data_IF_857725867017
#
_entry.id   IF_857725867017
#
_cell.length_a   1.000
_cell.length_b   1.000
_cell.length_c   1.000
_cell.angle_alpha   90.00
_cell.angle_beta   90.00
_cell.angle_gamma   90.00
#
_symmetry.space_group_name_H-M   'P 1'
#
loop_
_entity.id
_entity.type
_entity.pdbx_description
1 polymer ?
#
# COMPACT_ATOMS: atom_id res chain seq x y z
N UNK A 1 14.89 21.30 -6.20
CA UNK A 1 13.97 20.88 -5.14
C UNK A 1 13.21 20.48 -5.25
N UNK A 2 13.90 19.10 -3.95
CA UNK A 2 13.91 17.88 -3.62
C UNK A 2 12.24 17.22 -3.99
N UNK A 3 11.82 16.12 -4.38
CA UNK A 3 10.28 15.66 -4.72
C UNK A 3 9.48 15.98 -3.16
N UNK A 4 8.36 16.61 -3.19
CA UNK A 4 7.63 16.21 -1.70
C UNK A 4 7.36 14.36 -1.44
N UNK A 5 8.02 15.01 -0.05
CA UNK A 5 7.18 13.27 0.20
C UNK A 5 5.60 13.28 0.98
N UNK A 6 4.95 12.48 0.33
CA UNK A 6 3.43 11.81 0.37
C UNK A 6 3.39 11.02 1.42
N UNK A 7 2.22 11.68 2.43
CA UNK A 7 2.19 10.94 3.66
C UNK A 7 0.77 10.09 3.50
N UNK A 8 0.71 8.76 3.69
CA UNK A 8 -0.80 7.95 3.68
C UNK A 8 -0.68 7.40 5.14
N UNK A 9 -2.12 6.79 5.18
CA UNK A 9 -2.43 6.26 6.60
C UNK A 9 -3.40 5.11 6.07
N UNK A 10 -3.58 4.24 7.00
CA UNK A 10 -4.37 2.88 6.36
C UNK A 10 -5.75 3.70 7.39
N UNK A 11 -6.73 2.91 6.85
CA UNK A 11 -8.27 2.74 8.01
C UNK A 11 -8.36 1.94 8.62
N UNK A 12 -8.23 1.79 9.82
CA UNK A 12 -8.31 0.90 11.09
C UNK A 12 -8.86 0.14 11.53
N UNK A 13 -10.40 0.34 10.64
CA UNK A 13 -11.35 -0.71 11.20
C UNK A 13 -12.39 -0.83 10.27
N UNK A 14 -12.81 -1.76 10.00
CA UNK A 14 -14.00 -1.99 8.81
C UNK A 14 -15.71 -0.78 8.95
N UNK A 15 -15.41 -0.57 10.63
CA UNK A 15 -16.47 -0.13 10.71
C UNK A 15 -16.12 1.65 10.89
N UNK A 16 -17.15 2.41 10.77
CA UNK A 16 -17.28 3.82 10.98
C UNK A 16 -15.87 3.78 9.84
N UNK A 17 -16.17 3.98 8.36
CA UNK A 17 -15.13 4.48 7.89
C UNK A 17 -15.26 5.60 7.02
N UNK A 18 -16.67 6.32 7.15
CA UNK A 18 -17.12 7.25 6.29
C UNK A 18 -16.27 8.21 7.75
N UNK A 19 -16.98 8.51 8.43
CA UNK A 19 -16.03 9.12 9.94
C UNK A 19 -14.42 9.55 9.86
N UNK A 20 -13.75 7.96 9.84
CA UNK A 20 -12.38 7.65 9.69
C UNK A 20 -11.92 8.50 8.09
N UNK A 21 -12.58 8.32 7.09
CA UNK A 21 -11.68 8.60 6.12
C UNK A 21 -11.71 10.05 6.05
N UNK A 22 -13.24 11.08 6.68
CA UNK A 22 -13.36 12.80 6.79
C UNK A 22 -11.79 13.00 7.98
N UNK A 23 -11.70 12.58 9.03
CA UNK A 23 -10.94 12.83 10.29
C UNK A 23 -9.16 12.60 9.05
N UNK A 24 -8.94 11.72 8.64
CA UNK A 24 -7.51 11.63 7.91
C UNK A 24 -7.35 12.56 7.07
N UNK A 25 -8.18 12.98 6.42
CA UNK A 25 -8.08 13.83 5.51
C UNK A 25 -8.30 15.85 5.51
N UNK A 26 -8.91 15.58 6.72
CA UNK A 26 -8.77 16.56 8.01
C UNK A 26 -7.67 17.10 8.64
N UNK A 27 -6.35 15.83 8.61
CA UNK A 27 -5.42 15.71 9.41
C UNK A 27 -4.73 16.29 8.55
N UNK A 28 -4.78 16.34 7.08
CA UNK A 28 -3.70 16.87 6.07
C UNK A 28 -2.77 15.67 5.48
N UNK A 29 -3.19 14.30 5.37
CA UNK A 29 -2.58 12.70 4.69
C UNK A 29 -2.93 13.13 3.29
N UNK A 30 -2.17 12.57 2.53
CA UNK A 30 -2.44 12.69 0.70
C UNK A 30 -2.86 11.49 0.79
N UNK A 31 -2.37 10.28 1.38
CA UNK A 31 -3.21 9.19 1.05
C UNK A 31 -4.04 8.33 1.82
N UNK A 32 -5.27 7.77 1.70
CA UNK A 32 -5.94 6.80 2.47
C UNK A 32 -5.30 5.37 2.17
N UNK A 33 -5.82 4.56 2.82
CA UNK A 33 -5.29 2.89 2.10
C UNK A 33 -6.36 2.18 3.07
N UNK A 34 -6.30 1.13 2.75
CA UNK A 34 -7.26 -0.22 3.27
C UNK A 34 -6.82 -1.10 2.39
N UNK A 35 -6.52 -2.57 3.30
CA UNK A 35 -5.69 -3.67 3.44
C UNK A 35 -6.77 -4.30 2.82
N UNK A 36 -7.10 -5.24 2.63
CA UNK A 36 -7.69 -6.85 3.06
C UNK A 36 -7.23 -8.20 2.69
N UNK A 37 -7.96 -9.05 3.52
CA UNK A 37 -7.76 -10.37 4.02
C UNK A 37 -10.03 -11.12 3.35
N UNK A 38 -9.38 -12.28 3.33
CA UNK A 38 -11.01 -12.44 3.19
C UNK A 38 -11.31 -13.47 4.70
N UNK A 39 -10.10 -13.53 5.08
CA UNK A 39 -9.94 -14.33 6.24
C UNK A 39 -8.51 -14.28 6.93
N UNK A 40 -8.63 -13.74 8.61
CA UNK A 40 -7.31 -12.95 9.32
C UNK A 40 -7.19 -13.79 10.17
N UNK A 41 -6.16 -13.39 11.19
CA UNK A 41 -6.68 -13.68 12.72
C UNK A 41 -7.45 -12.35 13.65
N UNK A 42 -7.52 -11.52 12.62
CA UNK A 42 -8.51 -10.46 13.36
C UNK A 42 -9.37 -9.81 12.15
N UNK A 43 -10.65 -8.95 12.57
CA UNK A 43 -11.43 -8.76 11.82
C UNK A 43 -10.79 -7.53 10.02
N UNK A 44 -10.83 -7.73 9.38
CA UNK A 44 -10.45 -7.11 7.89
C UNK A 44 -11.83 -6.64 7.19
N UNK A 45 -10.99 -5.48 6.82
CA UNK A 45 -11.89 -4.74 5.54
C UNK A 45 -11.80 -5.31 4.23
N UNK A 46 -12.83 -5.20 3.32
CA UNK A 46 -12.61 -5.18 1.83
C UNK A 46 -11.93 -4.11 1.33
N UNK A 47 -10.63 -3.75 0.87
CA UNK A 47 -10.20 -2.56 0.52
C UNK A 47 -11.32 -1.95 -0.62
N UNK A 48 -12.00 -2.72 -1.76
CA UNK A 48 -12.97 -2.04 -2.73
C UNK A 48 -13.97 -1.49 -2.27
N UNK A 49 -14.73 -2.22 -1.20
CA UNK A 49 -15.78 -1.31 -0.11
C UNK A 49 -15.31 -0.09 0.54
N UNK A 50 -14.33 -0.33 1.75
CA UNK A 50 -14.22 0.86 2.53
C UNK A 50 -13.52 2.09 1.95
N UNK A 51 -13.06 2.08 1.05
CA UNK A 51 -12.30 2.26 -0.47
C UNK A 51 -13.40 3.65 -1.17
N UNK A 52 -14.60 2.60 -1.69
CA UNK A 52 -15.56 3.20 -2.01
C UNK A 52 -16.49 4.17 -0.97
N UNK A 53 -16.61 3.89 -0.09
CA UNK A 53 -16.98 5.15 1.09
C UNK A 53 -16.39 6.02 1.26
N UNK A 54 -14.95 5.70 1.76
CA UNK A 54 -14.16 6.95 1.61
C UNK A 54 -14.01 7.84 0.54
N UNK A 55 -14.07 7.03 -1.15
CA UNK A 55 -14.63 8.15 -2.05
C UNK A 55 -15.79 9.03 -1.79
N UNK A 56 -16.47 8.33 -1.31
CA UNK A 56 -18.27 9.25 -1.63
C UNK A 56 -17.99 10.42 -0.13
N UNK A 57 -16.91 10.84 0.34
CA UNK A 57 -17.05 11.23 1.92
C UNK A 57 -15.87 12.34 1.98
N UNK A 58 -14.89 11.77 1.07
CA UNK A 58 -13.41 12.55 0.42
C UNK A 58 -13.56 13.76 -0.01
N UNK A 59 -12.83 14.80 -1.00
CA UNK A 59 -12.67 15.07 -1.54
C UNK A 59 -11.25 15.26 -2.27
N UNK A 60 -10.58 14.80 -1.53
CA UNK A 60 -8.94 15.33 -2.31
C UNK A 60 -7.92 14.31 -2.02
N UNK A 61 -7.96 14.14 -1.13
CA UNK A 61 -7.10 12.79 -0.53
C UNK A 61 -7.07 11.75 -1.33
N UNK A 62 -5.79 11.25 -2.10
CA UNK A 62 -6.18 9.87 -2.89
C UNK A 62 -6.67 8.56 -1.56
N UNK A 63 -6.75 7.82 -2.63
CA UNK A 63 -7.47 6.53 -2.26
C UNK A 63 -6.78 5.35 -3.00
N UNK A 64 -5.77 4.53 -1.48
CA UNK A 64 -4.93 3.25 -2.42
C UNK A 64 -5.67 2.27 -1.73
N UNK A 65 -5.35 1.21 -2.38
CA UNK A 65 -5.05 -0.70 -1.76
C UNK A 65 -4.33 -0.59 -1.21
N UNK A 66 -3.97 -1.33 0.43
CA UNK A 66 -2.78 -1.22 0.63
C UNK A 66 -2.93 -2.55 1.48
N UNK A 67 -2.92 -3.67 0.47
CA UNK A 67 -2.71 -4.23 -0.67
C UNK A 67 -4.40 -4.75 -0.77
N UNK A 68 -4.40 -5.01 -1.96
CA UNK A 68 -5.47 -6.05 -2.86
C UNK A 68 -4.66 -7.16 -2.87
N UNK A 69 -4.90 -8.27 -2.52
CA UNK A 69 -4.75 -9.82 -2.89
C UNK A 69 -5.07 -10.15 -4.24
N UNK A 70 -4.36 -9.46 -4.83
CA UNK A 70 -4.67 -9.81 -6.35
C UNK A 70 -5.10 -11.61 -7.17
N UNK A 71 -3.93 -12.46 -6.46
CA UNK A 71 -4.48 -14.07 -6.82
C UNK A 71 -5.83 -14.23 -6.55
N UNK A 72 -6.42 -13.72 -5.80
CA UNK A 72 -7.99 -14.19 -5.59
C UNK A 72 -9.16 -13.53 -6.03
N UNK A 73 -8.47 -12.65 -6.92
CA UNK A 73 -9.80 -11.94 -7.93
C UNK A 73 -9.62 -12.82 -9.50
N UNK A 74 -10.76 -13.19 -9.85
CA UNK A 74 -10.57 -12.94 -11.42
C UNK A 74 -10.40 -11.62 -12.33
N UNK A 75 -9.27 -12.27 -13.60
CA UNK A 75 -8.59 -10.60 -13.55
C UNK A 75 -9.08 -9.76 -14.00
N UNK A 76 -10.38 -9.77 -14.99
CA UNK A 76 -11.04 -8.78 -15.74
C UNK A 76 -12.27 -8.34 -14.82
N UNK A 77 -12.89 -8.89 -13.57
CA UNK A 77 -13.23 -8.75 -12.53
C UNK A 77 -12.51 -7.94 -11.92
N UNK A 78 -11.48 -7.64 -11.27
CA UNK A 78 -10.56 -6.57 -10.86
C UNK A 78 -10.20 -5.42 -11.31
N UNK A 79 -10.23 -5.51 -12.77
CA UNK A 79 -10.03 -4.76 -13.40
C UNK A 79 -11.32 -3.53 -13.66
N UNK A 80 -13.14 -4.26 -13.26
CA UNK A 80 -13.82 -3.89 -13.22
C UNK A 80 -14.04 -2.77 -12.09
N UNK A 81 -13.73 -3.43 -11.17
CA UNK A 81 -13.60 -2.98 -9.64
C UNK A 81 -12.60 -2.26 -9.28
N UNK A 82 -11.17 -2.26 -9.65
CA UNK A 82 -10.48 -0.70 -9.98
C UNK A 82 -10.59 0.81 -10.64
N UNK A 83 -11.69 -0.02 -12.23
CA UNK A 83 -12.11 1.27 -12.83
C UNK A 83 -13.09 1.81 -12.49
N UNK A 84 -14.21 1.49 -11.85
CA UNK A 84 -15.20 1.78 -11.27
C UNK A 84 -14.96 2.68 -9.76
N UNK A 85 -14.05 2.17 -9.15
CA UNK A 85 -13.29 2.67 -7.61
C UNK A 85 -12.96 4.08 -8.22
N UNK A 86 -12.08 3.85 -9.49
CA UNK A 86 -11.73 5.36 -10.16
C UNK A 86 -11.74 6.37 -10.34
N UNK A 87 -13.15 5.69 -11.22
CA UNK A 87 -14.60 6.92 -11.63
C UNK A 87 -15.04 7.42 -10.82
N UNK A 88 -15.46 6.59 -9.56
CA UNK A 88 -16.48 6.81 -8.17
C UNK A 88 -15.33 7.62 -7.36
N UNK A 89 -14.08 8.03 -7.27
CA UNK A 89 -13.61 8.20 -6.90
C UNK A 89 -13.08 9.88 -7.26
N UNK A 90 -13.55 9.80 -8.79
CA UNK A 90 -12.96 10.88 -9.67
C UNK A 90 -11.49 11.26 -9.96
N UNK A 91 -10.79 9.90 -10.11
CA UNK A 91 -9.47 10.13 -10.52
C UNK A 91 -8.62 9.77 -9.23
N UNK A 92 -8.98 9.12 -8.16
CA UNK A 92 -8.25 9.58 -7.08
C UNK A 92 -7.51 8.02 -6.23
N UNK A 93 -7.62 7.23 -7.05
CA UNK A 93 -7.71 5.80 -6.65
C UNK A 93 -6.00 5.40 -7.53
N UNK A 94 -5.27 4.38 -6.87
CA UNK A 94 -4.69 4.15 -6.63
C UNK A 94 -4.08 2.23 -6.68
N UNK A 95 -3.95 1.66 -7.06
CA UNK A 95 -4.07 -0.13 -6.87
C UNK A 95 -2.52 -0.25 -6.27
N UNK A 96 -2.73 -0.45 -5.16
CA UNK A 96 -1.84 -1.30 -4.44
C UNK A 96 -2.14 -2.85 -4.56
N UNK A 97 -1.09 -3.39 -4.93
CA UNK A 97 -1.51 -5.15 -5.18
C UNK A 97 -0.06 -5.96 -4.51
N UNK A 98 -0.06 -7.13 -4.09
CA UNK A 98 0.12 -8.14 -3.38
C UNK A 98 -0.20 -9.23 -4.11
N UNK A 99 1.31 -10.54 -3.52
CA UNK A 99 0.67 -11.72 -3.60
C UNK A 99 -0.48 -12.23 -2.69
N UNK A 100 0.00 -11.59 -1.40
CA UNK A 100 -0.38 -12.72 -0.30
C UNK A 100 -0.07 -14.05 -0.04
N UNK A 101 -0.56 -15.11 0.89
CA UNK A 101 0.02 -16.48 1.33
C UNK A 101 0.10 -16.40 2.36
N UNK A 102 0.37 -15.30 3.33
CA UNK A 102 0.54 -15.35 4.27
C UNK A 102 -0.33 -16.01 5.51
N UNK A 103 -1.62 -16.70 4.87
CA UNK A 103 -2.37 -17.12 5.24
C UNK A 103 -3.34 -18.40 4.63
N UNK A 104 -2.76 -19.37 4.26
CA UNK A 104 -3.32 -20.47 3.15
C UNK A 104 -4.45 -20.50 3.18
N UNK A 105 -5.63 -20.52 4.25
CA UNK A 105 -6.74 -20.96 4.25
C UNK A 105 -7.32 -20.03 3.86
N UNK A 106 -7.44 -18.66 3.82
CA UNK A 106 -8.11 -17.82 2.79
C UNK A 106 -7.88 -17.67 1.26
N UNK A 107 -6.84 -18.60 0.86
CA UNK A 107 -6.36 -18.76 -0.89
C UNK A 107 -7.40 -20.45 -1.10
N UNK A 108 -7.44 -21.07 -0.06
CA UNK A 108 -8.34 -22.41 -0.31
C UNK A 108 -9.89 -22.10 0.11
N UNK A 109 -9.98 -21.30 0.43
CA UNK A 109 -11.61 -20.98 0.09
C UNK A 109 -12.19 -20.24 -0.64
N UNK A 110 -11.59 -19.62 -1.22
CA UNK A 110 -10.93 -18.61 -2.71
C UNK A 110 -11.09 -19.69 -3.72
N UNK A 111 -10.61 -20.73 -3.81
CA UNK A 111 -10.15 -22.16 -4.86
C UNK A 111 -9.08 -21.81 -5.92
N UNK A 112 -7.92 -20.73 -4.82
CA UNK A 112 -6.88 -20.89 -5.19
C UNK A 112 -5.54 -21.11 -4.60
N UNK A 113 -5.00 -22.44 -5.55
CA UNK A 113 -3.78 -22.93 -5.19
C UNK A 113 -2.77 -21.86 -4.70
N UNK A 114 -2.47 -21.74 -3.28
CA UNK A 114 -1.46 -20.74 -3.08
C UNK A 114 -0.42 -20.63 -3.70
N UNK A 115 0.50 -21.84 -3.91
CA UNK A 115 1.87 -21.80 -4.76
C UNK A 115 1.46 -21.14 -5.85
N UNK A 116 0.24 -20.81 -6.86
CA UNK A 116 0.31 -20.16 -7.87
C UNK A 116 0.21 -18.24 -7.53
N UNK A 117 -0.07 -18.16 -6.51
CA UNK A 117 -0.28 -16.60 -6.36
C UNK A 117 0.44 -15.94 -6.88
N UNK A 118 2.03 -15.77 -7.32
CA UNK A 118 3.15 -15.24 -7.69
C UNK A 118 2.52 -15.22 -9.24
N UNK A 119 2.54 -16.24 -10.15
CA UNK A 119 2.06 -16.30 -11.54
C UNK A 119 0.65 -16.00 -11.89
N UNK A 120 -0.44 -15.76 -10.90
CA UNK A 120 -1.68 -15.21 -11.40
C UNK A 120 -1.55 -14.05 -11.25
N UNK A 121 -0.54 -13.64 -10.23
CA UNK A 121 -0.28 -12.20 -10.31
C UNK A 121 -0.16 -11.59 -10.84
N UNK A 122 1.27 -12.19 -11.83
CA UNK A 122 1.78 -11.52 -13.35
C UNK A 122 0.85 -11.72 -14.05
N UNK A 123 -0.07 -12.54 -14.61
CA UNK A 123 -1.10 -12.89 -15.52
C UNK A 123 -2.23 -12.07 -14.93
N UNK A 124 -2.85 -11.66 -14.11
CA UNK A 124 -3.36 -9.89 -13.47
C UNK A 124 -2.84 -8.88 -14.37
N UNK A 125 -1.77 -8.62 -13.59
CA UNK A 125 -1.04 -7.22 -13.57
C UNK A 125 -1.13 -6.77 -15.79
N UNK A 126 -0.54 -8.14 -16.41
CA UNK A 126 -0.98 -8.42 -17.98
C UNK A 126 -2.85 -7.91 -18.22
N UNK A 127 -3.27 -8.36 -17.93
CA UNK A 127 -4.68 -8.38 -18.37
C UNK A 127 -4.92 -6.71 -17.58
N UNK A 128 -4.81 -6.12 -16.76
CA UNK A 128 -5.13 -4.58 -15.83
C UNK A 128 -4.89 -4.04 -16.57
N UNK A 129 -3.27 -3.94 -16.59
CA UNK A 129 -2.59 -2.91 -17.68
C UNK A 129 -3.03 -3.04 -19.26
N UNK A 130 -3.37 -3.50 -20.01
CA UNK A 130 -4.22 -4.10 -21.13
C UNK A 130 -5.25 -3.18 -21.32
N UNK A 131 -6.27 -3.66 -20.14
CA UNK A 131 -7.39 -3.65 -20.70
C UNK A 131 -8.17 -2.00 -19.84
N UNK A 132 -7.55 -1.75 -19.37
CA UNK A 132 -7.23 -0.32 -18.53
C UNK A 132 -7.23 1.02 -19.77
N UNK A 133 -5.97 0.39 -20.81
CA UNK A 133 -5.50 1.12 -21.87
C UNK A 133 -6.33 1.64 -23.18
N UNK A 134 -7.07 -0.22 -23.45
CA UNK A 134 -6.76 -0.87 -24.64
C UNK A 134 -8.49 -1.11 -24.67
N UNK A 135 -8.67 -0.96 -26.33
CA UNK A 135 -9.99 -1.98 -26.40
C UNK A 135 -10.01 -3.01 -27.30
N UNK A 136 -10.98 -3.49 -27.19
CA UNK A 136 -11.07 -4.56 -28.18
C UNK A 136 -9.82 -6.55 -27.88
N UNK A 137 -9.38 -6.18 -26.40
CA UNK A 137 -8.02 -6.88 -26.11
C UNK A 137 -8.34 -8.17 -26.48
N UNK A 138 -7.41 -8.95 -26.34
CA UNK A 138 -7.46 -10.26 -27.08
C UNK A 138 -6.02 -10.84 -26.13
N UNK A 139 -6.35 -11.42 -25.29
CA UNK A 139 -4.78 -11.88 -24.46
C UNK A 139 -5.32 -13.51 -24.19
N UNK A 140 -3.89 -14.30 -24.55
CA UNK A 140 -4.14 -15.93 -24.24
C UNK A 140 -2.90 -15.99 -22.53
N UNK A 141 -3.10 -15.58 -21.78
CA UNK A 141 -2.38 -16.16 -20.45
C UNK A 141 -2.86 -17.72 -20.01
N UNK A 142 -1.60 -17.66 -18.89
CA UNK A 142 -1.47 -19.13 -18.14
C UNK A 142 -3.12 -19.56 -17.41
N UNK A 143 -4.13 -18.11 -17.33
CA UNK A 143 -4.64 -18.32 -16.00
C UNK A 143 -5.96 -17.80 -16.53
N UNK A 144 -5.79 -16.51 -17.47
CA UNK A 144 -7.12 -15.79 -18.21
C UNK A 144 -7.29 -15.74 -19.74
N UNK A 145 -8.28 -15.80 -20.32
CA UNK A 145 -8.23 -16.16 -21.88
C UNK A 145 -9.15 -14.63 -22.08
N UNK A 146 -8.81 -13.35 -22.77
CA UNK A 146 -10.05 -12.59 -23.83
C UNK A 146 -9.66 -12.70 -24.49
N UNK A 147 -11.09 -12.47 -25.55
CA UNK A 147 -11.29 -12.27 -26.89
C UNK A 147 -11.94 -11.31 -26.90
N UNK A 148 -11.55 -10.43 -27.79
CA UNK A 148 -12.20 -9.17 -28.15
C UNK A 148 -12.75 -8.11 -26.74
N UNK A 149 -12.05 -8.48 -25.59
CA UNK A 149 -13.14 -7.95 -24.61
C UNK A 149 -12.61 -6.13 -24.44
N UNK A 150 -13.37 -5.81 -24.32
CA UNK A 150 -12.96 -4.01 -23.85
C UNK A 150 -13.99 -3.74 -22.63
N UNK A 151 -13.29 -3.26 -21.51
CA UNK A 151 -14.05 -2.41 -20.47
C UNK A 151 -14.68 -1.09 -20.46
N UNK A 152 -15.82 -0.78 -19.61
CA UNK A 152 -16.70 0.25 -19.99
C UNK A 152 -17.34 -0.12 -18.10
N UNK A 153 -17.32 1.65 -17.79
CA UNK A 153 -16.18 2.54 -18.51
C UNK A 153 -14.82 2.23 -17.96
N UNK A 154 -14.21 2.97 -18.93
CA UNK A 154 -12.36 2.98 -18.98
C UNK A 154 -12.23 3.69 -17.39
N UNK A 155 -11.41 3.71 -16.90
CA UNK A 155 -10.84 4.80 -15.61
C UNK A 155 -10.68 5.98 -15.69
N UNK A 156 -10.78 6.88 -15.47
CA UNK A 156 -11.01 8.77 -15.52
C UNK A 156 -9.05 8.70 -15.72
N UNK A 157 -8.83 7.99 -14.80
CA UNK A 157 -6.86 8.61 -14.57
C UNK A 157 -6.10 7.74 -16.19
N UNK A 158 -5.26 8.26 -17.19
CA UNK A 158 -4.53 8.50 -17.82
C UNK A 158 -2.95 7.91 -18.22
N UNK A 159 -2.39 6.75 -18.33
CA UNK A 159 -3.39 6.24 -19.37
C UNK A 159 -3.93 4.78 -18.19
N UNK A 160 -4.13 4.24 -17.07
CA UNK A 160 -4.51 3.96 -16.10
C UNK A 160 -4.62 4.46 -14.82
N UNK A 161 -5.32 3.89 -13.78
CA UNK A 161 -4.66 4.26 -12.41
C UNK A 161 -3.52 3.74 -12.24
N UNK A 162 -2.64 4.12 -11.00
CA UNK A 162 -1.06 4.00 -10.54
C UNK A 162 -1.58 2.30 -9.88
N UNK A 163 -0.61 1.61 -10.84
CA UNK A 163 -0.07 0.36 -9.88
C UNK A 163 1.01 0.66 -8.98
N UNK A 164 0.63 -0.19 -7.93
CA UNK A 164 2.18 -0.10 -6.73
C UNK A 164 2.25 -1.19 -6.42
N UNK A 165 3.21 -2.14 -6.31
CA UNK A 165 3.05 -3.29 -5.88
C UNK A 165 4.01 -3.63 -4.79
N UNK A 166 3.58 -4.18 -3.48
CA UNK A 166 4.23 -4.59 -2.43
C UNK A 166 4.90 -6.03 -2.18
N UNK A 167 6.00 -6.20 -1.48
CA UNK A 167 7.11 -7.28 -1.54
C UNK A 167 8.04 -6.99 -1.32
N UNK A 168 9.08 -7.79 -1.02
CA UNK A 168 10.47 -7.77 -0.29
C UNK A 168 11.45 -8.56 -1.44
N UNK A 169 10.68 -10.16 -1.91
CA UNK A 169 11.38 -10.90 -2.54
C UNK A 169 12.07 -10.09 -3.74
N UNK A 170 12.86 -10.83 -4.73
CA UNK A 170 13.15 -10.41 -6.03
C UNK A 170 12.21 -10.45 -7.06
N UNK A 171 11.27 -11.49 -7.25
CA UNK A 171 9.94 -11.70 -7.71
C UNK A 171 8.93 -10.65 -7.68
N UNK A 172 8.91 -9.89 -6.41
CA UNK A 172 8.43 -9.12 -6.51
C UNK A 172 8.77 -7.08 -6.91
N UNK A 173 10.01 -7.14 -6.74
CA UNK A 173 10.86 -6.48 -7.60
C UNK A 173 11.18 -6.17 -8.71
N UNK A 174 11.14 -7.33 -9.14
CA UNK A 174 11.11 -7.64 -10.98
C UNK A 174 9.11 -7.31 -11.33
N UNK A 175 8.64 -7.63 -10.87
CA UNK A 175 7.33 -7.69 -11.19
C UNK A 175 6.92 -6.04 -10.79
N UNK A 176 7.53 -5.41 -9.84
CA UNK A 176 6.82 -3.64 -9.77
C UNK A 176 7.90 -3.28 -10.87
N UNK A 177 9.45 -3.36 -11.06
CA UNK A 177 10.00 -2.69 -12.45
C UNK A 177 8.82 -2.73 -13.54
N UNK A 178 8.79 -4.12 -13.71
CA UNK A 178 7.75 -4.70 -15.30
C UNK A 178 6.53 -3.79 -15.55
N UNK A 179 5.72 -3.55 -14.24
CA UNK A 179 4.04 -3.39 -14.11
C UNK A 179 3.92 -2.03 -13.50
N UNK A 180 4.39 -2.14 -12.49
CA UNK A 180 4.38 -0.75 -11.39
C UNK A 180 4.86 0.57 -11.46
N UNK A 181 4.49 1.43 -11.15
CA UNK A 181 4.18 2.99 -11.14
C UNK A 181 5.07 3.38 -9.25
N UNK A 182 4.96 2.40 -8.90
CA UNK A 182 5.64 2.63 -7.66
C UNK A 182 6.24 1.35 -6.67
N UNK A 183 6.56 1.22 -6.01
CA UNK A 183 7.03 0.26 -4.99
C UNK A 183 6.95 0.33 -3.61
N UNK A 184 6.53 -0.32 -2.33
CA UNK A 184 5.59 -0.42 -1.25
C UNK A 184 6.40 -1.06 -0.59
N UNK A 185 7.65 -1.65 0.08
CA UNK A 185 7.74 -2.51 1.08
C UNK A 185 7.42 -2.45 2.43
N UNK A 186 6.96 -3.16 3.54
CA UNK A 186 7.11 -3.16 4.97
C UNK A 186 8.02 -3.73 5.59
N UNK A 187 8.29 -3.43 6.49
CA UNK A 187 9.33 -3.84 7.55
C UNK A 187 10.94 -4.06 7.14
N UNK A 188 11.41 -2.92 6.44
CA UNK A 188 12.85 -2.53 5.76
C UNK A 188 13.26 -1.44 6.57
N UNK A 189 14.54 -2.12 6.77
CA UNK A 189 15.74 -0.86 7.10
C UNK A 189 15.78 0.22 5.86
N UNK A 190 16.40 1.56 6.34
CA UNK A 190 16.52 2.45 5.54
C UNK A 190 17.89 1.55 4.29
N UNK A 191 18.70 0.57 4.45
CA UNK A 191 19.71 0.34 3.76
C UNK A 191 19.11 -0.73 3.01
N UNK A 192 18.05 -1.63 3.77
CA UNK A 192 18.01 -2.72 2.70
C UNK A 192 17.04 -1.72 1.82
N UNK A 193 16.35 -0.59 1.84
CA UNK A 193 15.55 0.27 0.80
C UNK A 193 16.29 0.82 -0.41
N UNK A 194 17.06 0.91 0.38
CA UNK A 194 18.39 1.74 -0.88
C UNK A 194 18.87 0.97 -1.67
N UNK A 195 19.47 -0.36 -1.13
CA UNK A 195 19.62 -1.67 -1.76
C UNK A 195 18.74 -1.83 -2.70
N UNK A 196 17.03 -1.87 -2.43
CA UNK A 196 16.23 -2.82 -3.00
C UNK A 196 15.59 -1.70 -4.42
N UNK A 197 15.80 -0.05 -3.68
CA UNK A 197 15.75 0.44 -4.86
C UNK A 197 16.65 1.01 -5.89
N UNK A 198 18.03 0.42 -6.11
CA UNK A 198 18.71 0.19 -6.82
C UNK A 198 18.38 -0.73 -8.08
N UNK A 199 18.39 -1.84 -6.95
CA UNK A 199 17.99 -3.22 -7.94
C UNK A 199 16.65 -3.30 -9.09
N UNK A 200 15.48 -2.46 -8.44
CA UNK A 200 14.42 -2.47 -9.17
C UNK A 200 14.53 -1.14 -10.12
N UNK A 201 15.71 -0.02 -10.18
CA UNK A 201 15.77 0.60 -11.30
C UNK A 201 16.35 -0.33 -12.64
N UNK A 202 17.35 -0.87 -11.51
CA UNK A 202 18.33 -2.09 -12.65
C UNK A 202 17.63 -2.24 -13.54
N UNK A 203 16.42 -3.45 -12.86
CA UNK A 203 15.43 -4.71 -13.26
C UNK A 203 14.24 -3.24 -14.10
N UNK A 204 13.85 -2.39 -13.89
CA UNK A 204 13.03 -0.99 -15.21
C UNK A 204 14.58 -1.06 -15.91
N UNK A 205 15.61 -0.71 -16.40
CA UNK A 205 16.33 -0.20 -16.97
C UNK A 205 16.76 -2.06 -18.26
N UNK A 206 15.89 -2.63 -17.76
CA UNK A 206 16.33 -4.60 -18.23
C UNK A 206 15.05 -4.53 -19.02
N UNK A 207 14.06 -3.83 -18.53
CA UNK A 207 12.70 -3.59 -19.22
C UNK A 207 12.28 -2.42 -20.38
N UNK A 208 13.80 -2.16 -20.50
CA UNK A 208 12.94 -0.68 -21.30
C UNK A 208 12.69 0.80 -20.73
N UNK A 209 12.04 0.61 -19.75
CA UNK A 209 11.19 2.01 -18.96
C UNK A 209 11.64 2.94 -17.80
N UNK A 210 11.47 3.77 -18.38
CA UNK A 210 12.10 5.34 -18.02
C UNK A 210 11.21 5.14 -16.18
N UNK A 211 12.34 5.54 -15.39
CA UNK A 211 11.95 4.90 -13.72
C UNK A 211 12.50 6.16 -13.26
N UNK A 212 12.10 7.49 -13.81
CA UNK A 212 12.04 8.95 -13.64
C UNK A 212 11.17 8.99 -12.54
N UNK A 213 9.72 9.29 -12.76
CA UNK A 213 8.54 9.05 -12.13
C UNK A 213 7.89 8.32 -11.03
N UNK A 214 9.02 6.52 -10.80
CA UNK A 214 8.49 5.93 -9.84
C UNK A 214 8.73 6.45 -8.56
N UNK A 215 7.47 5.81 -8.19
CA UNK A 215 7.45 6.26 -6.74
C UNK A 215 7.90 5.17 -5.57
N UNK A 216 8.96 5.18 -5.12
CA UNK A 216 9.57 4.43 -3.96
C UNK A 216 9.00 5.14 -2.18
N UNK A 217 8.40 3.89 -2.26
CA UNK A 217 7.26 4.28 -0.68
C UNK A 217 7.95 3.28 0.41
N UNK A 218 7.53 3.45 1.27
CA UNK A 218 7.87 2.85 2.35
C UNK A 218 6.45 2.85 3.30
N UNK A 219 6.14 1.60 3.73
CA UNK A 219 5.27 0.98 4.85
C UNK A 219 5.74 0.95 6.07
N UNK A 220 5.33 1.92 7.29
CA UNK A 220 5.82 1.67 8.31
C UNK A 220 5.24 1.81 9.61
N UNK A 221 5.55 1.08 10.88
CA UNK A 221 4.58 1.39 11.92
C UNK A 221 4.96 2.50 12.72
N UNK A 222 3.89 2.88 13.68
CA UNK A 222 4.26 4.49 14.47
C UNK A 222 3.51 4.43 15.41
N UNK A 223 4.40 4.93 16.59
CA UNK A 223 3.74 4.96 18.04
C UNK A 223 4.67 6.39 18.52
N UNK A 224 3.83 7.42 18.04
CA UNK A 224 4.60 9.02 18.38
C UNK A 224 3.59 9.45 19.64
N UNK A 225 4.79 9.84 20.61
CA UNK A 225 4.52 9.80 21.78
C UNK A 225 5.20 11.08 22.61
N UNK A 226 4.82 12.05 23.92
CA UNK A 226 5.52 13.66 24.03
C UNK A 226 6.52 12.83 24.67
N UNK A 227 6.22 11.26 25.25
CA UNK A 227 7.87 10.56 26.10
C UNK A 227 7.76 10.20 25.43
N UNK A 228 9.16 9.53 25.10
CA UNK A 228 10.33 8.94 24.04
C UNK A 228 9.99 7.36 24.62
N UNK A 229 9.82 6.85 25.92
CA UNK A 229 10.02 5.69 25.90
C UNK A 229 8.53 5.10 26.07
N UNK A 230 7.83 5.55 26.52
CA UNK A 230 6.16 5.61 26.28
C UNK A 230 5.94 5.04 24.88
N UNK A 231 6.29 6.02 24.12
CA UNK A 231 6.10 5.65 22.14
C UNK A 231 7.09 4.59 21.76
N UNK A 232 8.36 4.32 22.18
CA UNK A 232 8.71 2.78 21.69
C UNK A 232 8.29 1.54 22.78
N UNK A 233 7.58 1.28 23.65
CA UNK A 233 6.75 0.49 24.71
C UNK A 233 5.70 0.20 23.89
N UNK A 234 4.74 1.38 23.21
CA UNK A 234 3.39 1.18 22.87
C UNK A 234 3.66 0.10 21.68
N UNK A 235 4.73 0.67 20.91
CA UNK A 235 5.48 -0.06 19.37
C UNK A 235 5.92 -1.38 19.56
N UNK A 236 6.63 -1.37 20.54
CA UNK A 236 6.80 -2.94 20.85
C UNK A 236 6.10 -3.94 21.29
N UNK A 237 5.22 -3.88 22.24
CA UNK A 237 3.85 -4.11 23.25
C UNK A 237 3.18 -4.18 21.79
N UNK A 238 2.79 -3.82 20.84
CA UNK A 238 1.80 -3.75 19.87
C UNK A 238 2.25 -4.66 18.83
N UNK A 239 3.74 -4.52 18.24
CA UNK A 239 3.86 -5.58 17.62
C UNK A 239 4.31 -7.11 17.69
N UNK A 240 5.08 -6.95 19.14
CA UNK A 240 4.96 -7.98 19.37
C UNK A 240 3.65 -9.14 19.60
N UNK A 241 2.72 -8.73 20.41
CA UNK A 241 1.39 -9.84 19.44
C UNK A 241 0.69 -9.56 18.53
N UNK A 242 0.92 -8.75 17.62
CA UNK A 242 0.83 -8.72 16.45
C UNK A 242 1.49 -9.88 15.40
N UNK A 243 2.83 -10.19 15.17
CA UNK A 243 3.91 -11.01 14.70
C UNK A 243 4.40 -11.58 15.89
N UNK A 244 3.62 -12.59 16.82
CA UNK A 244 4.38 -13.23 17.79
C UNK A 244 5.71 -13.47 18.15
N UNK A 245 6.54 -12.62 18.46
CA UNK A 245 7.74 -11.98 18.06
C UNK A 245 8.22 -11.18 18.95
N UNK A 246 9.16 -11.46 19.87
CA UNK A 246 9.39 -9.96 20.70
C UNK A 246 10.20 -9.17 19.96
N UNK A 247 9.70 -7.73 20.20
CA UNK A 247 9.77 -6.78 19.17
C UNK A 247 10.34 -5.60 20.24
N UNK A 248 10.93 -6.23 21.11
CA UNK A 248 11.83 -5.17 22.29
C UNK A 248 12.99 -4.31 21.72
N UNK A 249 13.53 -5.07 20.79
CA UNK A 249 14.78 -4.49 20.12
C UNK A 249 14.61 -4.54 18.40
N UNK A 250 13.52 -4.99 17.82
CA UNK A 250 12.82 -4.96 16.69
C UNK A 250 12.39 -3.60 16.08
N UNK A 251 11.35 -2.80 17.30
CA UNK A 251 10.74 -1.79 17.13
C UNK A 251 11.99 -0.65 16.55
N UNK A 252 13.24 -0.19 17.07
CA UNK A 252 13.97 0.69 16.68
C UNK A 252 14.78 0.19 15.03
N UNK A 253 14.40 -0.93 14.12
CA UNK A 253 14.59 -1.81 13.03
C UNK A 253 13.50 -1.04 12.26
N UNK A 254 12.24 -1.24 12.52
CA UNK A 254 11.09 -1.29 11.70
C UNK A 254 9.76 -0.08 12.22
N UNK A 255 10.44 0.26 12.75
CA UNK A 255 9.41 1.39 13.78
C UNK A 255 9.20 2.90 13.95
N UNK A 256 8.53 3.79 13.61
CA UNK A 256 8.90 5.08 13.74
C UNK A 256 7.99 5.16 15.37
N UNK A 257 8.93 4.93 16.11
CA UNK A 257 8.50 4.90 17.64
C UNK A 257 9.52 5.61 18.81
N UNK A 258 8.90 6.75 19.35
CA UNK A 258 9.11 7.70 20.50
C UNK A 258 8.92 8.93 20.24
N UNK A 259 9.70 9.88 20.76
CA UNK A 259 9.38 11.39 20.95
C UNK A 259 9.18 11.82 19.10
N UNK A 260 8.55 13.02 19.07
CA UNK A 260 8.28 13.67 17.83
C UNK A 260 9.90 13.58 17.26
N UNK A 261 10.38 14.46 17.62
CA UNK A 261 12.48 13.96 16.94
C UNK A 261 12.98 13.21 16.66
N UNK A 262 12.69 11.89 17.69
CA UNK A 262 12.72 10.51 17.53
C UNK A 262 12.62 10.25 15.72
N UNK A 263 11.04 10.17 16.00
CA UNK A 263 10.06 9.82 14.91
C UNK A 263 10.52 10.81 13.66
N UNK A 264 11.17 11.99 13.53
CA UNK A 264 11.43 12.66 12.34
C UNK A 264 12.96 12.03 11.95
N UNK A 265 13.67 11.81 13.30
CA UNK A 265 14.94 11.42 12.71
C UNK A 265 14.96 10.48 11.93
N UNK A 266 14.30 9.30 12.96
CA UNK A 266 14.66 7.77 11.84
C UNK A 266 13.69 7.61 10.70
N UNK A 267 12.75 8.75 10.23
CA UNK A 267 12.17 9.17 8.87
C UNK A 267 12.88 10.00 8.38
N UNK A 268 13.65 10.36 8.77
CA UNK A 268 15.07 10.54 7.16
C UNK A 268 15.56 10.14 6.99
N UNK A 269 16.41 9.39 7.57
CA UNK A 269 17.43 8.18 7.12
C UNK A 269 16.32 7.68 6.28
N UNK A 270 14.88 7.10 6.65
CA UNK A 270 13.99 6.76 4.91
C UNK A 270 14.26 7.32 3.78
N UNK A 271 13.75 8.75 3.79
CA UNK A 271 14.36 9.70 2.90
C UNK A 271 15.37 9.84 2.10
N UNK A 272 16.38 9.70 3.30
CA UNK A 272 17.98 9.80 3.05
C UNK A 272 18.21 8.59 1.96
N UNK A 273 17.63 7.60 2.03
CA UNK A 273 17.41 6.17 1.43
C UNK A 273 16.93 6.03 0.06
N UNK A 274 15.87 7.34 -0.15
CA UNK A 274 15.43 7.19 -1.39
C UNK A 274 14.01 6.98 -1.41
N UNK A 275 13.05 6.89 0.13
CA UNK A 275 11.84 7.04 0.15
C UNK A 275 11.10 8.23 -0.52
N UNK A 276 10.22 8.19 -1.12
CA UNK A 276 9.48 9.72 -1.57
C UNK A 276 8.23 9.50 -1.43
N UNK A 277 7.11 8.58 -0.47
CA UNK A 277 6.47 8.19 -0.40
C UNK A 277 6.18 7.49 1.36
N UNK A 278 5.41 7.59 2.29
CA UNK A 278 5.51 6.73 3.42
C UNK A 278 3.87 6.62 3.78
N UNK A 279 3.74 5.66 4.25
CA UNK A 279 2.55 5.27 4.63
C UNK A 279 2.84 4.71 6.35
N UNK A 280 1.93 5.09 6.92
CA UNK A 280 2.08 5.29 8.48
C UNK A 280 0.67 3.71 8.34
N UNK A 281 1.23 3.24 9.30
CA UNK A 281 0.10 2.33 10.39
C UNK A 281 0.49 2.33 11.88
N UNK A 282 -0.79 2.79 12.42
CA UNK A 282 -0.59 3.12 14.37
C UNK A 282 -0.06 1.60 14.65
N UNK A 283 0.90 1.82 15.48
CA UNK A 283 1.34 0.33 16.23
C UNK A 283 1.61 0.58 17.90
N UNK A 284 0.14 1.49 18.11
CA UNK A 284 0.00 2.15 19.19
C UNK A 284 -1.27 0.83 20.47
N UNK A 285 -1.87 1.10 21.82
CA UNK A 285 -3.02 0.97 21.90
C UNK A 285 -4.20 1.53 21.07
N UNK A 286 -5.70 0.94 21.31
CA UNK A 286 -6.71 1.58 20.77
C UNK A 286 -6.99 2.72 21.16
N UNK A 287 -6.81 3.12 21.87
CA UNK A 287 -7.24 4.21 22.54
C UNK A 287 -6.22 5.50 22.53
N UNK A 288 -5.11 5.15 21.92
CA UNK A 288 -3.83 6.04 21.76
C UNK A 288 -4.06 6.12 20.17
N UNK A 289 -4.44 5.53 19.68
CA UNK A 289 -4.47 5.57 17.48
C UNK A 289 -4.65 6.96 17.45
N UNK A 290 -5.99 7.72 17.88
CA UNK A 290 -6.32 9.37 17.57
C UNK A 290 -5.13 10.76 17.64
N UNK A 291 -4.40 9.96 18.75
CA UNK A 291 -3.40 11.14 19.82
C UNK A 291 -2.49 10.74 18.77
N UNK A 292 -2.04 9.36 18.31
CA UNK A 292 -0.58 9.14 17.35
C UNK A 292 -1.04 9.86 16.04
N UNK A 293 -1.95 9.36 15.58
CA UNK A 293 -2.32 10.60 14.38
C UNK A 293 -2.16 11.50 13.81
N UNK A 294 -2.83 12.20 15.28
CA UNK A 294 -2.71 14.00 15.08
C UNK A 294 -1.14 14.24 15.23
N UNK A 295 -0.66 13.16 16.49
CA UNK A 295 1.22 13.94 16.86
C UNK A 295 1.64 13.61 15.09
N UNK A 296 1.33 12.47 14.83
CA UNK A 296 1.76 12.17 13.31
C UNK A 296 1.83 13.99 12.14
N UNK A 297 0.80 13.94 11.72
CA UNK A 297 0.15 15.07 11.21
C UNK A 297 0.78 16.17 12.05
N UNK A 298 0.78 17.27 12.88
CA UNK A 298 1.25 18.22 13.52
C UNK A 298 2.81 18.26 13.68
N UNK A 299 3.09 17.55 14.33
CA UNK A 299 4.39 17.09 14.84
C UNK A 299 5.56 16.74 14.00
N UNK A 300 5.44 15.66 13.47
CA UNK A 300 6.02 14.82 12.61
C UNK A 300 6.03 15.42 11.01
N UNK A 301 5.43 15.05 10.50
CA UNK A 301 4.88 15.09 9.14
C UNK A 301 5.52 16.56 8.28
N UNK A 302 5.46 17.72 9.31
CA UNK A 302 5.65 19.10 8.53
C UNK A 302 7.10 19.51 8.54
N UNK A 303 7.57 18.49 8.90
CA UNK A 303 9.32 18.86 8.98
C UNK A 303 9.88 18.15 7.29
N UNK A 304 8.58 17.45 6.72
CA UNK A 304 9.35 17.19 5.03
C UNK A 304 8.31 17.41 4.16
N UNK A 305 7.68 18.56 4.61
CA UNK A 305 6.85 19.35 3.84
C UNK A 305 7.04 20.54 2.99
#
# INVERSE_FOLDING_TARGET
MGKKIEFGTTLRSPYNVAELAQQIEALGFDIIGCGEHVSFHGESANGFISLSVAAGVTKNIRLMSAITLVPLYPPALLAKLGAALDVASGGRYTMGVGVGGEFPNEFEACGVPVKQRGSRTDDALEVLTRVWSETDVTYEGRYTTLNNFSLKPLPIQKPRPPIYVSGRSEAAMRRAAKYADGWIPYMYTPEHLADSIAKIKEYGEEEGRDMSDFTFGMYIFSAVNEDNDTGIKYAAEKLSVQYAQDFSQLVHKYALAGSPDSCQARLREYVDAGASMVFVSSACPPEYIDRNMEMLAKDVIPAFR
#
